data_IF_350739573921
#
_entry.id   IF_350739573921
#
_cell.length_a   1.000
_cell.length_b   1.000
_cell.length_c   1.000
_cell.angle_alpha   90.00
_cell.angle_beta   90.00
_cell.angle_gamma   90.00
#
_symmetry.space_group_name_H-M   'P 1'
#
loop_
_entity.id
_entity.type
_entity.pdbx_description
1 polymer ?
#
# COMPACT_ATOMS: atom_id res chain seq x y z
N UNK A 1 31.14 -12.06 -2.56
CA UNK A 1 30.89 -10.45 -2.86
C UNK A 1 29.62 -9.91 -3.23
N UNK A 2 28.64 -10.34 -2.75
CA UNK A 2 27.90 -9.76 -3.08
C UNK A 2 27.32 -8.05 -2.81
N UNK A 3 27.17 -7.32 -4.23
CA UNK A 3 26.68 -6.03 -3.98
C UNK A 3 25.33 -5.64 -3.10
N UNK A 4 25.34 -5.77 -2.40
CA UNK A 4 23.86 -4.71 -1.71
C UNK A 4 24.08 -2.77 -2.32
N UNK A 5 22.34 -2.79 -3.34
CA UNK A 5 22.97 -1.40 -3.56
C UNK A 5 22.44 -0.82 -2.22
N UNK A 6 22.66 -0.12 -1.55
CA UNK A 6 22.27 1.03 -0.97
C UNK A 6 22.70 2.23 -1.44
N UNK A 7 21.63 3.09 -2.08
CA UNK A 7 20.91 4.02 -2.64
C UNK A 7 20.67 5.23 -2.25
N UNK A 8 20.95 6.33 -1.85
CA UNK A 8 20.31 7.29 -1.26
C UNK A 8 19.14 8.18 -1.51
N UNK A 9 18.99 7.49 -2.55
CA UNK A 9 17.63 8.26 -3.62
C UNK A 9 16.38 7.74 -3.36
N UNK A 10 16.21 6.54 -2.19
CA UNK A 10 14.63 6.34 -2.04
C UNK A 10 14.06 5.33 -2.67
N UNK A 11 14.58 4.59 -3.29
CA UNK A 11 14.50 2.80 -4.14
C UNK A 11 14.90 1.87 -3.04
N UNK A 12 14.10 1.31 -2.98
CA UNK A 12 12.62 0.64 -3.37
C UNK A 12 11.08 1.27 -2.06
N UNK A 13 10.93 2.48 -1.93
CA UNK A 13 10.12 2.99 -0.87
C UNK A 13 8.50 2.98 -1.61
N UNK A 14 8.36 2.97 -2.39
CA UNK A 14 7.17 2.95 -3.26
C UNK A 14 7.00 4.51 -4.03
N UNK A 15 8.33 5.38 -4.67
CA UNK A 15 8.60 6.14 -5.13
C UNK A 15 8.17 5.76 -6.10
N UNK A 16 7.59 5.96 -7.34
CA UNK A 16 7.24 5.17 -8.52
C UNK A 16 7.69 6.58 -9.34
N UNK A 17 8.75 7.09 -9.34
CA UNK A 17 8.99 8.14 -10.61
C UNK A 17 8.01 9.10 -10.58
N UNK A 18 6.73 9.37 -9.91
CA UNK A 18 5.24 10.15 -10.35
C UNK A 18 4.54 9.39 -11.55
N UNK A 19 5.09 8.40 -12.73
CA UNK A 19 4.49 7.36 -13.58
C UNK A 19 3.42 6.50 -13.22
N UNK A 20 3.60 6.21 -12.16
CA UNK A 20 2.13 5.25 -11.65
C UNK A 20 1.41 6.26 -10.89
N UNK A 21 1.59 6.92 -10.20
CA UNK A 21 0.93 7.82 -9.34
C UNK A 21 0.25 8.41 -9.98
N UNK A 22 0.47 9.32 -11.03
CA UNK A 22 -0.53 9.76 -12.31
C UNK A 22 -1.57 8.99 -12.35
N UNK A 23 -1.29 7.71 -13.05
CA UNK A 23 -2.82 6.47 -13.21
C UNK A 23 -3.91 7.35 -12.39
N UNK A 24 -3.81 8.22 -11.40
CA UNK A 24 -5.30 8.66 -10.51
C UNK A 24 -4.89 8.45 -8.90
N UNK A 25 -6.11 8.58 -8.50
CA UNK A 25 -6.07 8.48 -7.05
C UNK A 25 -6.12 6.85 -6.90
N UNK A 26 -7.04 6.09 -7.11
CA UNK A 26 -6.46 4.52 -7.29
C UNK A 26 -5.58 3.80 -6.96
N UNK A 27 -4.62 4.63 -7.64
CA UNK A 27 -2.95 4.11 -7.43
C UNK A 27 -2.21 4.74 -6.17
N UNK A 28 -2.52 5.86 -5.76
CA UNK A 28 -1.77 6.28 -4.82
C UNK A 28 -2.41 6.49 -3.19
N UNK A 29 -0.55 5.98 -2.25
CA UNK A 29 -1.25 5.76 -1.09
C UNK A 29 -2.00 7.04 -0.47
N UNK A 30 -3.06 6.70 0.05
CA UNK A 30 -3.55 7.00 1.40
C UNK A 30 -3.66 6.87 3.11
N UNK A 31 -4.17 7.52 3.37
CA UNK A 31 -4.01 7.49 4.95
C UNK A 31 -5.52 8.16 5.35
N UNK A 32 -6.05 7.12 6.22
CA UNK A 32 -7.43 7.46 7.26
C UNK A 32 -7.07 8.46 8.25
N UNK A 33 -8.60 9.08 7.85
CA UNK A 33 -7.89 10.31 8.93
C UNK A 33 -9.95 10.51 9.52
N UNK A 34 -10.01 11.31 10.74
CA UNK A 34 -10.78 11.02 11.53
C UNK A 34 -10.54 12.87 12.19
N UNK A 35 -11.35 13.54 12.05
CA UNK A 35 -12.21 14.94 12.55
C UNK A 35 -13.46 14.88 13.13
N UNK A 36 -13.33 15.72 14.38
CA UNK A 36 -14.57 16.14 15.42
C UNK A 36 -15.61 17.33 14.47
N UNK A 37 -16.30 17.33 14.23
CA UNK A 37 -17.24 18.10 13.51
C UNK A 37 -18.79 18.41 14.05
N UNK A 38 -19.28 19.78 14.00
CA UNK A 38 -20.55 19.91 15.18
C UNK A 38 -21.64 19.70 13.80
N UNK A 39 -21.50 18.82 12.56
CA UNK A 39 -22.19 18.80 11.78
C UNK A 39 -21.68 17.53 10.42
N UNK A 40 -22.18 16.68 9.85
CA UNK A 40 -22.07 15.88 8.89
C UNK A 40 -21.33 16.86 8.03
N UNK A 41 -20.29 16.39 7.38
CA UNK A 41 -19.42 16.88 6.56
C UNK A 41 -19.37 16.13 4.83
N UNK A 42 -19.50 16.91 4.19
CA UNK A 42 -18.84 16.03 3.02
C UNK A 42 -18.31 16.86 2.05
N UNK A 43 -17.50 16.13 1.10
CA UNK A 43 -16.10 16.51 0.49
C UNK A 43 -16.19 15.17 -0.30
N UNK A 44 -15.01 15.32 -1.17
CA UNK A 44 -15.05 14.20 -2.47
C UNK A 44 -13.83 12.86 -1.68
N UNK A 45 -13.18 13.58 -0.31
CA UNK A 45 -12.63 12.43 0.24
C UNK A 45 -13.67 11.87 1.35
N UNK A 46 -14.99 12.25 1.59
CA UNK A 46 -15.47 11.48 3.01
C UNK A 46 -16.03 10.11 2.86
N UNK A 47 -15.59 9.81 3.60
CA UNK A 47 -15.43 8.19 3.53
C UNK A 47 -16.85 7.61 4.38
N UNK A 48 -17.32 8.44 5.23
CA UNK A 48 -18.36 8.09 6.15
C UNK A 48 -18.46 9.58 7.66
N UNK A 49 -19.67 9.72 7.54
CA UNK A 49 -19.93 10.47 9.06
C UNK A 49 -20.49 9.02 9.90
N UNK A 50 -20.15 9.35 10.64
CA UNK A 50 -20.68 8.80 12.77
C UNK A 50 -21.26 9.92 13.72
N UNK A 51 -22.26 9.63 13.70
CA UNK A 51 -22.97 10.54 15.11
C UNK A 51 -22.36 9.61 16.68
N UNK A 52 -21.71 10.45 17.40
CA UNK A 52 -21.09 9.87 18.70
C UNK A 52 -20.77 11.17 19.94
N UNK A 53 -21.93 10.68 20.44
CA UNK A 53 -21.75 11.73 21.75
C UNK A 53 -22.24 13.05 21.60
N UNK A 54 -23.26 12.88 20.86
CA UNK A 54 -23.63 14.56 19.80
C UNK A 54 -22.84 15.35 19.25
N UNK A 55 -22.01 14.96 18.65
CA UNK A 55 -20.77 15.63 17.75
C UNK A 55 -20.77 14.58 16.82
N UNK A 56 -20.60 14.80 15.44
CA UNK A 56 -20.21 14.10 14.21
C UNK A 56 -18.98 13.83 13.88
N UNK A 57 -18.19 12.51 14.01
CA UNK A 57 -16.90 12.33 13.79
C UNK A 57 -16.97 12.17 12.49
N UNK A 58 -16.32 12.76 11.12
CA UNK A 58 -16.18 12.58 9.62
C UNK A 58 -14.89 11.97 9.91
N UNK A 59 -14.90 10.21 8.57
CA UNK A 59 -13.81 9.82 8.42
C UNK A 59 -14.19 10.13 7.24
N UNK A 60 -12.49 10.69 6.67
CA UNK A 60 -12.35 11.38 5.12
C UNK A 60 -10.48 10.46 5.16
N UNK A 61 -10.30 10.34 3.67
CA UNK A 61 -9.11 9.99 3.37
C UNK A 61 -8.12 11.22 3.35
N UNK A 62 -6.71 11.07 3.18
CA UNK A 62 -5.60 12.23 2.63
C UNK A 62 -4.96 11.28 1.41
N UNK A 63 -4.58 12.06 0.44
CA UNK A 63 -3.54 11.37 -0.45
C UNK A 63 -2.40 12.00 -0.22
N UNK A 64 -1.36 10.54 -0.46
CA UNK A 64 -0.18 11.07 -0.34
C UNK A 64 0.67 10.59 -1.96
N UNK A 65 0.34 11.62 -2.76
CA UNK A 65 1.23 11.40 -4.19
C UNK A 65 1.75 11.21 -4.55
N UNK A 66 3.09 11.02 -3.70
CA UNK A 66 4.43 10.21 -3.79
C UNK A 66 4.65 8.89 -3.94
N UNK A 67 4.14 8.47 -3.41
CA UNK A 67 3.87 6.83 -2.79
C UNK A 67 2.32 6.32 -3.59
N UNK A 68 2.86 4.92 -4.01
CA UNK A 68 2.49 4.24 -4.62
C UNK A 68 0.99 3.14 -3.29
N UNK A 69 -0.22 3.44 -3.59
CA UNK A 69 -0.36 1.97 -2.76
C UNK A 69 -0.09 0.72 -2.76
N UNK A 70 0.19 0.24 -1.74
CA UNK A 70 1.15 -0.95 -1.88
C UNK A 70 -0.18 -2.25 -1.34
N UNK A 71 -1.10 -2.09 -0.77
CA UNK A 71 -2.21 -2.84 -0.38
C UNK A 71 -2.73 -3.24 -2.13
N UNK A 72 -2.62 -3.05 -3.01
CA UNK A 72 -3.54 -2.97 -3.88
C UNK A 72 -2.88 -3.73 -5.00
N UNK A 73 -2.91 -5.15 -5.43
CA UNK A 73 -2.10 -6.14 -5.95
C UNK A 73 -2.16 -5.69 -7.50
N UNK A 74 -3.25 -4.66 -7.87
CA UNK A 74 -2.95 -3.81 -9.32
C UNK A 74 -2.56 -2.96 -9.88
N UNK A 75 -2.58 -2.24 -8.24
CA UNK A 75 -1.27 -0.83 -8.23
C UNK A 75 0.19 -1.66 -8.44
N UNK A 76 0.27 -2.41 -7.37
CA UNK A 76 2.12 -3.45 -7.82
C UNK A 76 1.80 -3.79 -8.93
N UNK A 77 0.86 -3.87 -9.45
CA UNK A 77 1.39 -4.81 -10.95
C UNK A 77 1.80 -3.79 -12.47
N UNK A 78 1.06 -3.02 -12.02
CA UNK A 78 1.52 -1.55 -12.88
C UNK A 78 2.73 -0.89 -12.18
N UNK A 79 3.03 -0.76 -10.95
CA UNK A 79 4.16 -0.48 -10.79
C UNK A 79 5.25 -1.19 -10.94
N UNK A 80 4.80 -2.22 -11.35
CA UNK A 80 5.94 -3.55 -11.81
C UNK A 80 6.57 -3.40 -13.17
N UNK A 81 5.37 -3.35 -13.99
CA UNK A 81 5.54 -2.44 -15.37
C UNK A 81 6.07 -1.29 -15.57
N UNK A 82 5.93 -0.55 -14.63
CA UNK A 82 6.37 1.29 -15.23
C UNK A 82 7.41 0.93 -14.71
N UNK A 83 8.41 0.20 -13.62
CA UNK A 83 9.50 0.92 -13.59
C UNK A 83 10.50 -0.14 -13.65
N UNK A 84 10.29 -1.82 -12.99
CA UNK A 84 10.87 -2.98 -12.82
C UNK A 84 11.28 -3.19 -14.51
N UNK A 85 10.49 -3.12 -15.15
CA UNK A 85 10.35 -3.52 -16.75
C UNK A 85 11.54 -2.68 -17.92
N UNK A 86 11.66 -1.55 -17.27
CA UNK A 86 12.41 -0.11 -17.96
C UNK A 86 13.89 -0.53 -17.37
N UNK A 87 13.91 -0.71 -15.85
CA UNK A 87 14.78 -1.34 -15.05
C UNK A 87 15.90 -2.94 -15.55
N UNK A 88 15.10 -3.75 -15.90
CA UNK A 88 15.69 -4.61 -16.91
C UNK A 88 16.43 -4.61 -18.24
N UNK A 89 15.77 -3.56 -18.78
CA UNK A 89 16.33 -2.73 -19.76
C UNK A 89 17.41 -1.96 -20.42
N UNK A 90 17.25 -1.43 -18.45
CA UNK A 90 18.68 -0.74 -18.64
C UNK A 90 19.93 -1.11 -17.99
N UNK A 91 19.82 -1.93 -17.45
CA UNK A 91 21.05 -3.40 -16.16
C UNK A 91 20.98 -4.69 -16.98
N UNK A 92 20.58 -4.81 -18.21
CA UNK A 92 21.26 -6.00 -18.23
C UNK A 92 20.91 -7.43 -18.13
N UNK A 93 22.34 -7.93 -17.86
CA UNK A 93 22.63 -8.94 -17.51
C UNK A 93 23.33 -8.84 -15.72
N UNK A 94 23.18 -7.42 -15.38
CA UNK A 94 23.52 -7.29 -14.13
C UNK A 94 22.30 -6.92 -13.41
N UNK A 95 21.17 -6.80 -14.01
CA UNK A 95 19.87 -7.38 -13.32
C UNK A 95 19.53 -8.02 -12.29
N UNK A 96 20.31 -9.46 -13.08
CA UNK A 96 20.44 -11.21 -12.37
C UNK A 96 21.01 -10.92 -10.93
N UNK A 97 21.93 -9.55 -10.48
CA UNK A 97 23.27 -9.63 -9.37
C UNK A 97 22.25 -8.71 -8.14
N UNK A 98 21.37 -8.20 -8.24
CA UNK A 98 20.28 -8.05 -7.33
C UNK A 98 19.09 -9.05 -6.91
N UNK A 99 19.92 -9.17 -5.38
CA UNK A 99 19.68 -10.41 -4.56
C UNK A 99 18.08 -9.99 -4.24
N UNK A 100 17.62 -8.83 -4.02
CA UNK A 100 16.22 -8.11 -3.65
C UNK A 100 16.16 -6.75 -3.40
N UNK A 101 14.87 -6.07 -3.17
CA UNK A 101 14.74 -4.77 -3.16
C UNK A 101 14.55 -4.67 -1.47
N UNK A 102 15.26 -4.15 -0.72
CA UNK A 102 15.09 -3.66 0.53
C UNK A 102 14.64 -2.46 0.66
N UNK A 103 12.79 -2.55 1.28
CA UNK A 103 12.39 -1.82 1.65
C UNK A 103 12.68 -1.82 3.40
N UNK A 104 13.22 -0.42 4.22
CA UNK A 104 13.23 -0.51 5.29
C UNK A 104 11.69 0.04 6.08
N UNK A 105 11.32 -0.49 6.86
CA UNK A 105 10.04 -0.39 7.29
C UNK A 105 9.31 -0.04 7.42
N UNK A 106 7.94 0.16 7.25
CA UNK A 106 7.41 0.23 6.02
C UNK A 106 6.73 1.72 6.70
N UNK A 107 6.98 3.38 5.54
CA UNK A 107 6.20 4.43 5.39
C UNK A 107 4.78 4.11 5.18
N UNK A 108 3.91 2.69 5.66
CA UNK A 108 2.66 2.72 5.64
C UNK A 108 1.90 3.62 6.84
N UNK A 109 2.34 4.00 7.66
CA UNK A 109 1.75 4.77 9.26
C UNK A 109 2.62 5.94 9.69
N UNK A 110 3.88 5.78 9.13
CA UNK A 110 4.49 6.88 9.65
C UNK A 110 3.42 8.38 10.08
N UNK A 111 2.71 8.85 8.85
CA UNK A 111 1.77 10.03 9.10
C UNK A 111 0.34 9.48 9.17
N UNK A 112 -0.34 8.26 9.22
CA UNK A 112 -1.19 8.09 9.53
C UNK A 112 -2.04 6.35 9.54
N UNK A 113 -3.17 6.19 10.03
CA UNK A 113 -3.73 4.97 9.59
C UNK A 113 -3.85 4.14 8.16
N UNK A 114 -3.40 3.63 7.52
CA UNK A 114 -3.15 3.31 6.19
C UNK A 114 -4.91 3.12 5.37
N UNK A 115 -5.08 3.67 4.19
CA UNK A 115 -6.21 3.65 3.69
C UNK A 115 -5.73 3.52 2.13
N UNK A 116 -6.45 2.14 1.73
CA UNK A 116 -7.12 1.86 0.19
C UNK A 116 -8.54 1.44 0.45
N UNK A 117 -8.79 1.64 -1.31
CA UNK A 117 -10.21 1.28 -1.15
C UNK A 117 -10.78 -0.07 -1.40
N UNK A 118 -9.92 -1.24 -0.95
CA UNK A 118 -10.06 -2.38 -1.28
C UNK A 118 -10.33 -2.51 0.02
N UNK A 119 -10.07 -2.66 1.25
CA UNK A 119 -9.96 -2.10 2.76
C UNK A 119 -11.23 -2.70 3.18
N UNK A 120 -12.18 -2.48 2.89
CA UNK A 120 -13.83 -2.30 3.28
C UNK A 120 -14.22 -3.60 2.98
N UNK A 121 -13.79 -4.26 1.85
CA UNK A 121 -14.43 -5.65 0.69
C UNK A 121 -13.24 -6.60 1.52
N UNK A 122 -12.18 -6.20 1.58
CA UNK A 122 -10.94 -7.72 2.33
C UNK A 122 -11.36 -7.58 3.63
N UNK A 123 -11.49 -6.49 4.89
CA UNK A 123 -12.03 -6.67 5.76
C UNK A 123 -13.24 -7.11 6.16
N UNK A 124 -14.11 -7.17 5.64
CA UNK A 124 -15.58 -7.73 5.46
C UNK A 124 -15.21 -9.37 4.55
N UNK A 125 -14.83 -9.58 3.93
CA UNK A 125 -14.28 -11.20 3.55
C UNK A 125 -13.91 -11.95 4.77
N UNK A 126 -12.61 -11.56 5.42
CA UNK A 126 -12.12 -11.67 6.31
C UNK A 126 -12.48 -12.10 7.70
N UNK A 127 -13.41 -11.26 8.14
CA UNK A 127 -13.86 -10.82 9.29
C UNK A 127 -15.02 -11.01 9.75
N UNK A 128 -16.47 -11.04 8.25
CA UNK A 128 -17.53 -11.16 8.08
C UNK A 128 -17.82 -9.81 9.13
N UNK A 129 -17.62 -8.83 8.83
CA UNK A 129 -17.51 -7.29 9.38
C UNK A 129 -17.64 -5.85 8.53
N UNK A 130 -18.61 -5.23 8.45
CA UNK A 130 -18.41 -3.79 8.28
C UNK A 130 -17.85 -3.02 8.54
N UNK A 131 -15.74 -2.96 8.12
CA UNK A 131 -15.01 -2.00 8.25
C UNK A 131 -15.92 -0.46 8.97
N UNK A 132 -16.51 -0.03 7.56
CA UNK A 132 -16.80 1.45 7.54
C UNK A 132 -17.48 1.73 8.78
N UNK A 133 -18.43 0.72 9.51
CA UNK A 133 -19.07 0.72 10.86
C UNK A 133 -19.00 0.84 12.07
N UNK A 134 -17.08 0.21 11.88
CA UNK A 134 -16.82 0.16 13.15
C UNK A 134 -14.73 1.06 13.19
N UNK A 135 -15.04 2.09 12.21
CA UNK A 135 -13.78 2.76 12.11
C UNK A 135 -13.71 3.72 13.21
N UNK A 136 -14.50 4.06 13.96
CA UNK A 136 -14.08 4.95 15.51
C UNK A 136 -13.66 4.06 15.81
N UNK A 137 -13.47 2.96 16.25
CA UNK A 137 -12.96 1.50 16.99
C UNK A 137 -11.24 1.95 16.54
N UNK A 138 -10.70 2.08 15.54
CA UNK A 138 -9.70 2.75 15.13
C UNK A 138 -8.90 3.42 15.65
N UNK A 139 -9.56 5.05 16.34
CA UNK A 139 -9.09 6.41 16.36
C UNK A 139 -9.25 6.33 18.29
N UNK A 140 -10.69 5.87 18.76
CA UNK A 140 -11.30 6.10 19.98
C UNK A 140 -11.37 4.49 21.21
N UNK A 141 -11.21 4.81 22.12
CA UNK A 141 -10.43 3.62 23.17
C UNK A 141 -12.35 3.34 23.37
N UNK A 142 -12.70 2.35 22.61
CA UNK A 142 -14.13 1.72 22.51
C UNK A 142 -13.72 0.19 23.21
N UNK A 143 -15.21 -0.24 23.59
CA UNK A 143 -15.17 -1.93 24.25
C UNK A 143 -14.47 -2.90 23.16
N UNK A 144 -14.68 -2.66 22.14
CA UNK A 144 -14.32 -3.18 20.94
C UNK A 144 -12.84 -3.49 19.79
N UNK A 145 -12.41 -1.84 20.81
CA UNK A 145 -11.21 -1.34 19.70
C UNK A 145 -10.09 -2.04 19.75
N UNK A 146 -9.98 -2.68 20.97
CA UNK A 146 -8.52 -3.76 20.63
C UNK A 146 -8.70 -4.91 19.83
N UNK A 147 -9.93 -5.10 19.82
CA UNK A 147 -10.03 -6.31 18.58
C UNK A 147 -10.09 -5.45 17.32
N UNK A 148 -10.97 -4.63 16.69
CA UNK A 148 -10.72 -4.03 15.62
C UNK A 148 -9.20 -3.51 15.40
N UNK A 149 -8.47 -3.26 16.05
CA UNK A 149 -7.23 -3.03 15.63
C UNK A 149 -6.22 -3.78 15.11
N UNK A 150 -6.41 -4.61 16.08
CA UNK A 150 -5.35 -6.12 15.81
C UNK A 150 -6.13 -6.64 14.34
N UNK A 151 -7.29 -6.50 14.19
CA UNK A 151 -7.61 -7.14 13.00
C UNK A 151 -7.35 -6.59 11.81
N UNK A 152 -7.82 -5.32 11.94
CA UNK A 152 -7.10 -3.90 10.88
C UNK A 152 -5.73 -4.03 10.54
N UNK A 153 -4.55 -4.33 11.30
CA UNK A 153 -3.33 -4.18 11.40
C UNK A 153 -3.29 -5.40 11.11
N UNK A 154 -3.50 -6.16 11.15
CA UNK A 154 -3.29 -7.89 10.85
C UNK A 154 -3.03 -7.91 9.37
N UNK A 155 -4.63 -7.77 8.61
CA UNK A 155 -5.31 -7.44 7.66
C UNK A 155 -3.74 -6.78 6.40
N UNK A 156 -3.89 -5.05 7.28
CA UNK A 156 -3.01 -4.39 6.36
C UNK A 156 -1.86 -5.45 5.73
N UNK A 157 -1.34 -5.93 7.07
CA UNK A 157 0.51 -6.50 7.10
C UNK A 157 0.04 -7.92 5.82
N UNK A 158 -0.58 -8.79 5.92
CA UNK A 158 -1.44 -9.44 5.32
C UNK A 158 -1.41 -9.51 3.63
N UNK A 159 -2.31 -8.12 3.31
CA UNK A 159 -2.17 -7.31 2.22
C UNK A 159 -1.07 -7.02 1.85
N UNK A 160 -0.03 -6.09 2.34
CA UNK A 160 1.37 -5.69 2.51
C UNK A 160 2.15 -7.10 1.48
N UNK A 161 2.45 -7.67 2.36
CA UNK A 161 3.17 -9.30 2.25
C UNK A 161 2.64 -9.75 0.88
N UNK A 162 1.34 -10.16 0.88
CA UNK A 162 0.74 -10.89 -0.40
C UNK A 162 1.00 -9.58 -1.66
N UNK A 163 0.14 -8.83 -1.43
CA UNK A 163 0.07 -8.28 -2.81
C UNK A 163 1.58 -6.80 -3.08
N UNK A 164 2.69 -6.90 -2.58
CA UNK A 164 3.15 -5.90 -2.80
C UNK A 164 4.85 -6.72 -2.74
N UNK A 165 4.90 -7.27 -1.68
CA UNK A 165 6.03 -8.21 -1.27
C UNK A 165 6.73 -9.23 -2.49
N UNK A 166 5.56 -10.08 -1.97
CA UNK A 166 5.29 -11.39 -2.73
C UNK A 166 5.23 -11.33 -4.12
N UNK A 167 4.80 -10.38 -4.59
CA UNK A 167 3.90 -10.06 -6.27
C UNK A 167 5.56 -9.66 -6.63
N UNK A 168 6.34 -8.90 -6.19
CA UNK A 168 7.64 -7.70 -6.53
C UNK A 168 8.86 -9.52 -6.52
N UNK A 169 8.49 -10.28 -5.57
CA UNK A 169 9.37 -11.25 -5.60
C UNK A 169 9.23 -12.57 -6.52
N UNK A 170 8.38 -12.39 -6.71
CA UNK A 170 7.76 -13.88 -7.59
C UNK A 170 8.17 -13.38 -9.43
N UNK A 171 8.07 -11.85 -9.63
CA UNK A 171 8.34 -11.13 -10.75
C UNK A 171 9.76 -11.34 -10.51
N UNK A 172 10.40 -11.20 -9.69
CA UNK A 172 12.25 -11.42 -9.79
C UNK A 172 12.85 -12.37 -9.69
N UNK A 173 12.00 -13.81 -9.55
CA UNK A 173 12.26 -14.65 -9.39
C UNK A 173 12.41 -15.39 -11.16
N UNK A 174 10.90 -15.25 -11.56
CA UNK A 174 10.57 -15.34 -12.94
C UNK A 174 11.61 -14.85 -14.04
N UNK A 175 12.13 -13.97 -13.95
CA UNK A 175 13.02 -12.90 -14.92
C UNK A 175 14.51 -13.21 -14.62
N UNK A 176 14.47 -13.91 -13.38
CA UNK A 176 16.15 -14.33 -13.05
C UNK A 176 16.54 -15.51 -13.90
N UNK A 177 15.04 -16.46 -14.07
CA UNK A 177 14.94 -18.04 -14.73
C UNK A 177 15.09 -17.64 -15.90
N UNK A 178 14.74 -16.48 -16.57
CA UNK A 178 14.41 -16.37 -18.48
C UNK A 178 15.80 -15.76 -18.90
N UNK A 179 16.72 -15.34 -17.86
CA UNK A 179 18.11 -14.67 -18.25
C UNK A 179 18.68 -16.34 -18.76
N UNK A 180 18.63 -17.17 -18.51
CA UNK A 180 19.37 -18.32 -19.02
C UNK A 180 18.93 -18.88 -20.33
N UNK A 181 18.73 -18.42 -21.29
CA UNK A 181 17.86 -18.52 -22.91
C UNK A 181 18.94 -18.03 -24.17
N UNK A 182 19.65 -18.82 -24.21
CA UNK A 182 20.14 -19.05 -25.79
C UNK A 182 20.81 -17.66 -26.17
N UNK A 183 22.40 -17.63 -26.07
CA UNK A 183 22.67 -17.53 -27.44
C UNK A 183 24.09 -18.74 -28.07
N UNK A 184 23.73 -19.81 -28.89
CA UNK A 184 23.96 -20.87 -29.01
C UNK A 184 23.99 -21.05 -30.47
N UNK A 185 24.98 -20.05 -31.17
CA UNK A 185 25.02 -20.24 -33.18
C UNK A 185 26.28 -19.59 -33.03
#
# INVERSE_FOLDING_TARGET
>A
MGAWGYDENGWPSGFGDGRVNELGIEYQQKYLRMEVASKPKETETTIRNIEHGGENLHFYYEVNEFYVDTLNAKVTDKFIEAIYEEYKLKLGEDFSRLKGFFTDEPQVSRNGIPWSFILPDEYKNAYNEDLLSVLPDLFLDTDTSMQTRFRFWHLVCELFADNFAKRIYEWCEKKRGTAYGSQGS
#
